data_IF_455776732634
#
_entry.id   IF_455776732634
#
_cell.length_a   1.000
_cell.length_b   1.000
_cell.length_c   1.000
_cell.angle_alpha   90.00
_cell.angle_beta   90.00
_cell.angle_gamma   90.00
#
_symmetry.space_group_name_H-M   'P 1'
#
loop_
_entity.id
_entity.type
_entity.pdbx_description
1 polymer ?
#
# COMPACT_ATOMS: atom_id res chain seq x y z
N UNK A 1 -0.48 21.08 -29.67
CA UNK A 1 -1.41 20.69 -28.82
C UNK A 1 -1.56 19.66 -29.01
N UNK A 2 -1.23 18.39 -28.03
CA UNK A 2 -1.38 17.15 -28.63
C UNK A 2 -3.26 16.86 -27.70
N UNK A 3 -3.66 16.07 -28.84
CA UNK A 3 -5.61 16.31 -28.66
C UNK A 3 -5.70 15.48 -27.48
N UNK A 4 -4.93 15.03 -26.66
CA UNK A 4 -5.74 14.04 -26.09
C UNK A 4 -4.48 13.93 -24.67
N UNK A 5 -3.73 14.83 -24.17
CA UNK A 5 -2.76 14.86 -23.51
C UNK A 5 -3.23 14.65 -22.23
N UNK A 6 -2.58 14.05 -20.99
CA UNK A 6 -3.05 13.96 -19.71
C UNK A 6 -2.86 14.70 -18.45
N UNK A 7 -3.27 15.50 -18.42
CA UNK A 7 -2.98 16.83 -17.30
C UNK A 7 -2.69 16.76 -16.62
N UNK A 8 -1.48 17.52 -15.60
CA UNK A 8 -1.07 17.27 -14.38
C UNK A 8 -2.15 17.90 -13.33
N UNK A 9 -2.59 17.09 -12.06
CA UNK A 9 -2.86 17.54 -10.81
C UNK A 9 -2.70 18.67 -10.68
N UNK A 10 -3.69 19.77 -10.48
CA UNK A 10 -3.35 20.83 -10.05
C UNK A 10 -3.17 21.58 -8.47
N UNK A 11 -3.11 20.01 -7.72
CA UNK A 11 -2.61 19.99 -6.40
C UNK A 11 -1.74 18.53 -6.11
N UNK A 12 -1.00 18.35 -5.46
CA UNK A 12 -0.70 17.57 -4.56
C UNK A 12 -0.82 17.17 -3.06
N UNK A 13 -0.71 18.43 -2.49
CA UNK A 13 -1.53 18.50 -0.98
C UNK A 13 -2.31 19.14 -0.84
N UNK A 14 -2.98 18.80 0.35
CA UNK A 14 -4.49 19.22 1.00
C UNK A 14 -3.96 19.87 2.65
N UNK A 15 -4.69 20.54 3.04
CA UNK A 15 -4.29 20.63 4.36
C UNK A 15 -5.98 20.68 5.39
N UNK A 16 -5.77 20.28 5.94
CA UNK A 16 -6.52 20.00 7.40
C UNK A 16 -5.80 20.75 8.64
N UNK A 17 -6.53 22.09 8.30
CA UNK A 17 -6.09 22.68 9.65
C UNK A 17 -4.43 22.96 9.26
N UNK A 18 -3.47 22.37 10.50
CA UNK A 18 -2.24 22.08 10.54
C UNK A 18 -1.58 21.19 9.58
N UNK A 19 -2.31 20.14 9.39
CA UNK A 19 -1.64 18.86 9.00
C UNK A 19 -2.15 18.54 7.51
N UNK A 20 -0.53 18.45 6.81
CA UNK A 20 -0.51 18.47 5.27
C UNK A 20 -0.94 17.30 5.11
N UNK A 21 -2.34 16.63 4.40
CA UNK A 21 -2.72 15.29 3.87
C UNK A 21 -2.28 15.37 2.80
N UNK A 22 -1.18 14.64 2.45
CA UNK A 22 -0.27 14.16 0.80
C UNK A 22 -0.89 13.23 0.19
N UNK A 23 -1.45 13.31 -1.11
CA UNK A 23 -1.66 12.71 -2.08
C UNK A 23 -0.75 11.10 -1.85
N UNK A 24 0.71 11.15 -2.41
CA UNK A 24 1.45 10.61 -1.76
C UNK A 24 1.32 9.17 -0.89
N UNK A 25 1.06 9.62 0.09
CA UNK A 25 0.79 8.81 1.32
C UNK A 25 -0.67 8.18 1.56
N UNK A 26 -1.46 8.52 0.86
CA UNK A 26 -2.97 8.46 0.32
C UNK A 26 -2.74 6.78 -0.39
N UNK A 27 -2.40 6.92 -1.44
CA UNK A 27 -1.44 6.52 -2.48
C UNK A 27 -0.97 5.25 -1.92
N UNK A 28 -0.08 5.11 -1.25
CA UNK A 28 0.80 4.04 -0.37
C UNK A 28 -0.65 3.75 0.90
N UNK A 29 -1.01 4.04 1.17
CA UNK A 29 -1.67 3.64 2.58
C UNK A 29 -3.06 2.77 1.93
N UNK A 30 -3.35 3.43 0.77
CA UNK A 30 -4.74 2.72 -0.09
C UNK A 30 -3.52 1.25 -0.97
N UNK A 31 -2.85 1.38 -1.45
CA UNK A 31 -1.78 0.08 -1.30
C UNK A 31 -1.98 -0.82 -1.05
N UNK A 32 -1.08 -0.59 0.46
CA UNK A 32 -1.24 -1.55 1.82
C UNK A 32 -2.42 -1.88 2.10
N UNK A 33 -3.63 -1.33 2.02
CA UNK A 33 -4.71 -1.94 2.26
C UNK A 33 -5.40 -3.16 1.51
N UNK A 34 -5.03 -2.42 -0.13
CA UNK A 34 -5.31 -3.19 -1.39
C UNK A 34 -4.16 -4.50 -1.24
N UNK A 35 -3.15 -4.30 -0.58
CA UNK A 35 -2.52 -5.46 -0.37
C UNK A 35 -2.74 -6.56 0.34
N UNK A 36 -3.21 -6.33 1.20
CA UNK A 36 -3.12 -7.09 2.67
C UNK A 36 -4.86 -7.90 2.38
N UNK A 37 -5.90 -6.94 1.89
CA UNK A 37 -6.86 -7.41 1.07
C UNK A 37 -7.06 -8.45 -0.13
N UNK A 38 -6.31 -8.25 -1.04
CA UNK A 38 -6.13 -9.28 -1.91
C UNK A 38 -4.98 -10.65 -1.12
N UNK A 39 -4.24 -9.90 -0.86
CA UNK A 39 -3.17 -11.37 0.00
C UNK A 39 -4.01 -12.11 0.97
N UNK A 40 -5.08 -11.35 2.09
CA UNK A 40 -5.70 -12.35 3.05
C UNK A 40 -6.91 -13.36 2.17
N UNK A 41 -8.02 -12.84 1.32
CA UNK A 41 -8.18 -13.78 0.40
C UNK A 41 -7.73 -14.66 -0.80
N UNK A 42 -6.48 -14.63 -0.66
CA UNK A 42 -5.75 -15.53 -1.41
C UNK A 42 -5.46 -16.55 -0.60
N UNK A 43 -4.60 -16.11 0.98
CA UNK A 43 -4.44 -17.24 1.51
C UNK A 43 -5.16 -17.74 2.78
N UNK A 44 -6.52 -17.44 2.61
CA UNK A 44 -8.15 -18.13 2.75
C UNK A 44 -7.82 -19.16 2.16
N UNK A 45 -7.55 -18.89 0.63
CA UNK A 45 -8.14 -19.79 -0.35
C UNK A 45 -6.96 -20.96 -0.77
N UNK A 46 -5.87 -20.97 0.58
CA UNK A 46 -4.90 -21.88 0.44
C UNK A 46 -5.56 -22.59 1.62
N UNK A 47 -6.52 -22.37 2.55
CA UNK A 47 -6.99 -23.48 3.88
C UNK A 47 -6.23 -22.21 5.00
N UNK A 48 -5.38 -21.16 4.88
CA UNK A 48 -4.51 -20.44 6.00
C UNK A 48 -5.34 -19.83 6.65
N UNK A 49 -5.62 -19.55 8.31
CA UNK A 49 -6.42 -18.86 9.14
C UNK A 49 -6.74 -17.30 8.50
N UNK A 50 -8.05 -17.03 9.02
CA UNK A 50 -8.53 -15.55 8.92
C UNK A 50 -7.82 -14.45 9.55
N UNK A 51 -7.26 -13.76 8.76
CA UNK A 51 -6.06 -12.52 9.75
C UNK A 51 -4.86 -12.46 9.83
N UNK A 52 -4.33 -14.04 9.03
CA UNK A 52 -2.95 -14.24 8.93
C UNK A 52 -1.97 -13.01 8.55
N UNK A 53 -2.57 -12.81 7.49
CA UNK A 53 -2.35 -11.82 6.69
C UNK A 53 -2.22 -10.14 6.73
N UNK A 54 -2.92 -9.93 7.95
CA UNK A 54 -3.03 -8.76 8.31
C UNK A 54 -1.80 -8.46 9.93
N UNK A 55 -1.99 -10.06 10.41
CA UNK A 55 -1.02 -10.12 11.32
C UNK A 55 0.07 -9.27 11.30
N UNK A 56 1.05 -10.70 9.95
CA UNK A 56 1.85 -10.14 9.53
C UNK A 56 2.15 -9.01 8.60
N UNK A 57 1.27 -8.37 8.51
CA UNK A 57 1.44 -6.85 8.28
C UNK A 57 1.75 -6.14 9.23
N UNK A 58 1.16 -6.10 10.40
CA UNK A 58 1.28 -5.58 11.66
C UNK A 58 3.18 -5.93 12.07
N UNK A 59 3.46 -7.25 11.48
CA UNK A 59 5.36 -7.04 11.35
C UNK A 59 5.99 -6.32 10.89
N UNK A 60 5.60 -6.51 9.54
CA UNK A 60 6.04 -5.67 8.07
C UNK A 60 6.09 -4.56 8.53
N UNK A 61 5.57 -3.39 8.97
CA UNK A 61 5.11 -1.70 8.66
C UNK A 61 5.87 -1.37 9.63
N UNK A 62 6.57 -2.05 11.08
CA UNK A 62 7.05 -1.02 11.87
C UNK A 62 8.85 -1.54 11.40
N UNK A 63 8.93 -3.06 10.80
CA UNK A 63 10.73 -3.29 10.70
C UNK A 63 10.76 -2.59 9.95
N UNK A 64 9.63 -2.65 8.37
CA UNK A 64 9.95 -2.07 7.46
C UNK A 64 10.54 -0.08 7.56
N UNK A 65 9.11 0.74 8.88
CA UNK A 65 9.70 1.89 9.08
C UNK A 65 11.02 1.85 9.37
N UNK A 66 11.35 1.21 10.12
CA UNK A 66 12.61 1.39 11.29
C UNK A 66 14.08 1.18 10.21
N UNK A 67 13.89 -0.07 9.70
CA UNK A 67 14.36 -0.06 8.31
C UNK A 67 15.09 0.85 7.17
N UNK A 68 13.79 1.37 6.88
CA UNK A 68 13.82 2.59 5.53
C UNK A 68 14.68 3.80 6.09
N UNK A 69 14.49 4.20 7.61
CA UNK A 69 15.19 5.11 8.19
C UNK A 69 16.33 4.70 8.49
N UNK A 70 16.95 3.49 9.21
CA UNK A 70 18.15 2.97 9.50
C UNK A 70 18.86 3.20 8.21
N UNK A 71 18.57 2.75 6.58
CA UNK A 71 19.01 2.63 5.64
C UNK A 71 19.27 4.22 5.07
N UNK A 72 19.09 5.15 5.44
CA UNK A 72 18.49 6.42 4.45
C UNK A 72 20.11 7.55 5.55
N UNK A 73 20.32 6.95 7.39
CA UNK A 73 20.66 7.78 8.18
C UNK A 73 22.37 6.91 8.11
N UNK A 74 22.30 5.54 7.39
CA UNK A 74 23.70 5.19 6.63
C UNK A 74 24.04 5.52 5.86
N UNK A 75 23.12 6.15 4.76
CA UNK A 75 23.71 6.02 3.54
C UNK A 75 24.03 7.74 3.46
N UNK A 76 23.32 8.59 3.77
CA UNK A 76 23.40 9.77 4.06
C UNK A 76 23.57 10.30 5.56
N UNK A 77 24.19 9.80 6.45
CA UNK A 77 25.07 10.16 7.28
C UNK A 77 25.62 11.64 7.49
N UNK A 78 26.16 12.01 6.87
CA UNK A 78 26.46 13.50 6.87
C UNK A 78 25.76 14.57 7.08
N UNK A 79 24.20 14.13 6.95
CA UNK A 79 22.99 15.17 7.40
C UNK A 79 23.17 15.58 8.56
N UNK A 80 23.13 14.44 9.01
CA UNK A 80 23.26 14.20 10.91
C UNK A 80 24.61 14.21 11.63
N UNK A 81 25.41 13.97 11.33
CA UNK A 81 26.67 13.43 11.85
C UNK A 81 27.63 14.14 11.52
N UNK A 82 28.26 15.34 11.71
CA UNK A 82 29.38 16.23 11.28
C UNK A 82 29.57 17.45 11.72
N UNK A 83 30.72 18.04 10.92
CA UNK A 83 30.55 20.00 11.60
C UNK A 83 29.66 20.50 10.99
N UNK A 84 29.73 20.45 10.31
CA UNK A 84 28.39 21.38 9.46
C UNK A 84 27.36 20.78 9.09
N UNK A 85 26.86 19.62 9.82
CA UNK A 85 25.78 19.03 9.84
C UNK A 85 24.52 19.93 9.68
N UNK A 86 23.49 19.75 8.45
CA UNK A 86 22.50 20.73 8.84
C UNK A 86 21.31 20.27 9.92
N UNK A 87 21.24 19.24 10.47
CA UNK A 87 20.35 18.37 11.22
C UNK A 87 21.38 18.13 12.63
N UNK A 88 21.07 17.88 13.72
CA UNK A 88 20.91 17.10 14.60
C UNK A 88 21.40 15.95 15.04
N UNK A 89 21.75 15.71 15.69
CA UNK A 89 22.06 13.79 15.60
C UNK A 89 20.73 13.12 16.01
N UNK A 90 19.94 14.16 17.28
CA UNK A 90 18.37 13.28 17.43
C UNK A 90 17.81 12.92 16.19
N UNK A 91 17.95 13.84 15.83
CA UNK A 91 17.17 14.52 14.30
C UNK A 91 17.23 12.69 13.18
N UNK A 92 18.32 12.09 13.76
CA UNK A 92 18.20 10.81 13.00
C UNK A 92 17.07 9.39 13.09
N UNK A 93 16.48 10.21 14.57
CA UNK A 93 15.33 9.38 14.38
C UNK A 93 13.75 9.73 14.06
N UNK A 94 13.29 11.39 13.98
CA UNK A 94 12.59 11.42 13.28
C UNK A 94 11.98 11.27 12.02
N UNK A 95 11.41 9.97 12.00
CA UNK A 95 10.68 9.56 10.59
C UNK A 95 9.61 10.89 10.31
N UNK A 96 8.93 11.29 10.74
CA UNK A 96 8.23 12.16 9.97
C UNK A 96 9.01 14.00 9.35
N UNK A 97 10.43 13.87 9.62
CA UNK A 97 11.01 14.35 8.59
C UNK A 97 11.19 14.65 7.12
N UNK A 98 10.72 12.91 6.96
CA UNK A 98 11.53 12.78 5.53
C UNK A 98 12.47 11.44 5.98
N UNK A 99 12.72 10.93 4.74
CA UNK A 99 14.37 10.36 4.86
C UNK A 99 14.01 9.03 5.04
N UNK A 100 13.57 7.96 4.12
CA UNK A 100 12.87 6.75 4.11
C UNK A 100 13.71 6.27 3.05
N UNK A 101 14.51 5.34 2.88
CA UNK A 101 15.22 4.38 2.15
C UNK A 101 14.34 3.56 1.83
N UNK A 102 13.99 2.94 0.54
CA UNK A 102 13.22 1.77 0.11
C UNK A 102 13.89 0.59 0.61
N UNK A 103 15.01 0.36 -0.42
CA UNK A 103 16.17 -0.58 0.42
C UNK A 103 16.09 -1.25 1.97
N UNK A 104 16.49 -0.61 2.45
CA UNK A 104 15.81 -0.64 4.44
C UNK A 104 14.52 -1.34 4.75
N UNK A 105 13.63 -0.65 3.96
CA UNK A 105 12.32 -0.88 4.73
C UNK A 105 12.23 -2.09 3.99
N UNK A 106 12.41 -2.85 2.42
CA UNK A 106 11.98 -3.71 2.26
C UNK A 106 13.01 -4.84 2.75
N UNK A 107 14.09 -4.92 2.92
CA UNK A 107 15.04 -5.51 4.00
C UNK A 107 14.73 -5.86 5.07
N UNK A 108 14.34 -4.78 6.41
CA UNK A 108 14.00 -5.15 7.39
C UNK A 108 12.26 -5.82 7.24
N UNK A 109 11.81 -4.99 6.58
CA UNK A 109 10.08 -5.10 6.23
C UNK A 109 10.18 -7.19 6.11
N UNK A 110 10.68 -7.38 4.99
CA UNK A 110 10.80 -8.82 4.73
C UNK A 110 11.35 -9.42 6.07
N UNK A 111 12.00 -8.80 6.65
CA UNK A 111 12.95 -10.17 8.12
C UNK A 111 11.62 -10.06 9.29
N UNK A 112 10.77 -9.20 9.19
CA UNK A 112 9.23 -8.71 10.18
C UNK A 112 8.66 -9.80 9.58
N UNK A 113 8.45 -10.07 8.69
CA UNK A 113 7.07 -10.60 7.93
C UNK A 113 8.03 -12.04 8.25
N UNK A 114 9.19 -12.56 8.03
CA UNK A 114 10.24 -13.87 8.44
C UNK A 114 9.99 -14.25 10.33
N UNK A 115 9.70 -12.97 10.97
CA UNK A 115 9.84 -13.11 12.44
C UNK A 115 8.36 -13.91 12.49
N UNK A 116 7.46 -13.25 11.66
CA UNK A 116 5.60 -13.48 12.29
C UNK A 116 5.08 -14.39 11.76
N UNK A 117 6.30 -15.54 10.32
CA UNK A 117 5.88 -16.90 10.19
C UNK A 117 6.10 -17.52 10.41
N UNK A 118 7.93 -17.27 11.24
CA UNK A 118 8.65 -18.08 12.15
C UNK A 118 7.44 -19.04 13.54
N UNK A 119 6.99 -17.36 14.27
CA UNK A 119 6.18 -17.55 15.11
C UNK A 119 4.94 -18.45 15.34
N UNK A 120 4.25 -18.54 13.92
CA UNK A 120 3.21 -19.34 13.59
C UNK A 120 3.39 -20.25 13.04
N UNK A 121 4.87 -20.84 12.79
CA UNK A 121 4.73 -22.19 12.36
C UNK A 121 4.21 -22.30 10.33
N UNK A 122 4.47 -21.29 9.61
CA UNK A 122 3.80 -20.69 8.71
C UNK A 122 4.94 -20.68 7.49
N UNK A 123 4.78 -21.15 6.45
CA UNK A 123 5.85 -21.39 5.36
C UNK A 123 5.81 -19.64 4.90
N UNK A 124 6.78 -19.03 4.58
CA UNK A 124 7.30 -17.87 4.23
C UNK A 124 7.39 -17.68 2.97
N UNK A 125 7.74 -18.97 1.75
CA UNK A 125 7.14 -19.11 0.60
C UNK A 125 6.04 -19.04 0.69
N UNK A 126 4.95 -19.85 1.12
CA UNK A 126 3.88 -19.57 1.08
C UNK A 126 2.82 -18.30 0.97
N UNK A 127 3.41 -17.81 2.08
CA UNK A 127 2.96 -16.31 2.29
C UNK A 127 3.50 -15.60 1.18
N UNK A 128 4.82 -15.61 1.00
CA UNK A 128 5.00 -14.86 -0.57
C UNK A 128 4.79 -14.98 -1.70
N UNK A 129 4.11 -16.12 -2.50
CA UNK A 129 3.47 -16.36 -3.31
C UNK A 129 1.58 -15.89 -2.91
N UNK A 130 1.22 -15.85 -1.87
CA UNK A 130 0.43 -15.40 -1.49
C UNK A 130 -0.28 -14.01 -1.74
N UNK A 131 0.84 -13.00 -1.29
CA UNK A 131 1.18 -11.94 -1.21
C UNK A 131 1.57 -11.41 -2.64
N UNK A 132 2.25 -11.60 -3.27
CA UNK A 132 3.18 -11.01 -4.49
C UNK A 132 2.20 -10.48 -5.43
N UNK A 133 1.01 -11.01 -5.99
CA UNK A 133 0.15 -10.46 -6.52
C UNK A 133 -0.65 -9.33 -5.93
N UNK A 134 -0.90 -9.31 -4.63
CA UNK A 134 -1.37 -8.02 -4.02
C UNK A 134 0.07 -7.23 -3.63
N UNK A 135 1.31 -6.84 -3.89
CA UNK A 135 2.28 -5.82 -3.57
C UNK A 135 2.32 -5.58 -5.08
N UNK A 136 2.31 -6.13 -6.18
CA UNK A 136 2.08 -5.64 -7.72
C UNK A 136 0.78 -4.71 -7.89
N UNK A 137 -0.43 -5.11 -7.23
CA UNK A 137 -1.33 -4.12 -7.02
C UNK A 137 -1.00 -2.47 -6.25
N UNK A 138 -0.51 -3.16 -5.07
CA UNK A 138 -0.11 -2.24 -4.27
C UNK A 138 1.02 -0.75 -5.36
N UNK A 139 2.05 -1.37 -5.75
CA UNK A 139 3.19 -0.29 -6.52
C UNK A 139 2.11 0.09 -7.72
N UNK A 140 1.42 -0.62 -7.92
CA UNK A 140 0.25 0.10 -9.22
C UNK A 140 -0.08 1.01 -8.68
N UNK A 141 -0.89 1.05 -7.37
CA UNK A 141 -1.66 2.28 -6.90
C UNK A 141 -0.71 3.61 -6.20
N UNK A 142 0.64 2.69 -6.06
CA UNK A 142 1.80 3.89 -5.47
C UNK A 142 2.20 5.01 -6.31
N UNK A 143 2.05 4.44 -7.72
CA UNK A 143 2.55 4.58 -8.99
C UNK A 143 2.12 6.48 -9.35
N UNK A 144 0.60 6.44 -8.55
CA UNK A 144 -0.45 7.36 -8.63
C UNK A 144 0.04 8.55 -7.92
N UNK A 145 0.95 8.10 -7.12
CA UNK A 145 1.26 9.25 -5.71
C UNK A 145 2.49 10.33 -6.49
N UNK A 146 3.39 9.45 -8.15
CA UNK A 146 4.32 10.38 -8.86
C UNK A 146 3.64 11.39 -9.85
N UNK A 147 2.21 10.44 -9.82
CA UNK A 147 1.32 11.73 -10.72
C UNK A 147 1.00 12.96 -10.00
N UNK A 148 0.23 12.32 -8.69
CA UNK A 148 0.10 13.98 -7.88
C UNK A 148 1.07 15.11 -7.26
N UNK A 149 2.20 14.31 -7.32
CA UNK A 149 3.46 14.84 -6.85
C UNK A 149 4.02 15.88 -8.39
N UNK A 150 3.97 15.48 -9.37
CA UNK A 150 4.71 15.55 -10.80
C UNK A 150 5.93 15.34 -10.68
N UNK A 151 6.44 14.02 -10.45
CA UNK A 151 7.85 13.60 -10.42
C UNK A 151 7.83 12.17 -11.09
N UNK A 152 9.57 12.04 -11.36
CA UNK A 152 9.68 10.62 -12.00
C UNK A 152 9.06 10.40 -13.16
N UNK A 153 8.93 11.40 -13.90
CA UNK A 153 8.25 11.22 -15.49
C UNK A 153 9.13 11.48 -16.59
N UNK A 154 8.91 11.09 -17.76
CA UNK A 154 10.16 10.38 -18.78
C UNK A 154 10.66 11.33 -19.35
N UNK A 155 11.00 10.97 -20.66
CA UNK A 155 11.62 11.80 -21.24
C UNK A 155 10.68 12.82 -22.08
N UNK A 156 10.53 14.15 -22.70
CA UNK A 156 9.86 14.50 -23.72
C UNK A 156 8.97 14.14 -24.53
N UNK A 157 7.81 14.36 -25.20
CA UNK A 157 7.01 13.52 -26.17
C UNK A 157 5.95 14.24 -26.72
N UNK A 158 5.57 14.33 -28.08
CA UNK A 158 4.79 14.53 -28.84
C UNK A 158 3.26 13.37 -28.72
N UNK A 159 3.72 12.23 -27.91
CA UNK A 159 2.62 11.18 -28.21
C UNK A 159 1.03 11.76 -28.03
N UNK A 160 0.48 11.90 -28.31
CA UNK A 160 -1.35 11.46 -27.74
C UNK A 160 -1.55 11.30 -26.12
N UNK A 161 -0.84 11.01 -25.77
CA UNK A 161 -1.65 10.54 -24.19
C UNK A 161 -0.02 10.77 -23.77
N UNK A 162 0.82 11.73 -23.63
CA UNK A 162 1.77 12.96 -23.18
C UNK A 162 1.44 13.53 -21.83
N UNK A 163 2.07 13.31 -20.57
CA UNK A 163 1.41 14.04 -19.28
C UNK A 163 1.93 15.16 -19.33
N UNK A 164 1.58 15.99 -19.08
CA UNK A 164 1.73 17.77 -18.81
C UNK A 164 2.16 17.60 -17.43
N UNK A 165 3.30 18.56 -17.83
CA UNK A 165 4.17 18.56 -16.21
C UNK A 165 4.46 20.50 -16.48
N UNK A 166 4.32 20.48 -15.20
CA UNK A 166 4.42 21.88 -14.72
C UNK A 166 5.64 22.80 -15.05
N UNK A 167 6.31 23.49 -15.66
CA UNK A 167 7.23 24.23 -15.50
C UNK A 167 8.21 24.28 -14.38
N UNK A 168 9.37 24.06 -14.61
CA UNK A 168 10.19 24.26 -13.27
C UNK A 168 10.26 22.65 -12.54
N UNK A 169 9.36 22.32 -12.55
CA UNK A 169 9.68 20.78 -11.98
C UNK A 169 11.19 20.48 -12.24
N UNK A 170 11.78 19.21 -10.74
CA UNK A 170 12.90 18.72 -11.26
C UNK A 170 13.07 17.79 -12.48
N UNK A 171 14.02 17.84 -13.25
CA UNK A 171 13.83 16.99 -14.28
C UNK A 171 12.87 17.57 -15.74
N UNK A 172 12.42 18.24 -15.04
CA UNK A 172 11.58 19.28 -16.95
C UNK A 172 12.77 20.04 -18.13
N UNK A 173 12.60 20.10 -19.14
CA UNK A 173 13.33 20.40 -19.95
C UNK A 173 12.54 21.99 -20.64
N UNK A 174 13.92 22.86 -20.72
CA UNK A 174 12.76 24.71 -21.32
C UNK A 174 12.19 24.40 -22.28
N UNK A 175 11.11 24.68 -22.63
CA UNK A 175 10.37 24.86 -24.11
C UNK A 175 9.53 23.69 -24.23
N UNK A 176 9.49 22.23 -23.05
CA UNK A 176 8.80 21.12 -23.30
C UNK A 176 7.83 21.05 -22.42
N UNK A 177 6.45 20.66 -22.55
CA UNK A 177 5.10 20.81 -21.88
C UNK A 177 4.53 19.47 -21.42
N UNK A 178 5.33 18.78 -22.45
CA UNK A 178 4.68 17.14 -22.40
C UNK A 178 5.54 16.26 -22.06
N UNK A 179 5.57 14.62 -21.27
CA UNK A 179 6.70 14.08 -20.91
C UNK A 179 6.17 12.53 -21.40
N UNK A 180 6.81 11.88 -20.78
CA UNK A 180 6.28 10.39 -21.07
C UNK A 180 5.61 9.84 -19.49
N UNK A 181 4.39 9.52 -19.49
CA UNK A 181 3.70 9.44 -18.37
C UNK A 181 4.56 8.12 -17.95
N UNK A 182 5.24 7.76 -17.06
CA UNK A 182 6.00 6.70 -16.20
C UNK A 182 5.32 5.93 -15.53
N UNK A 183 4.70 7.13 -14.69
CA UNK A 183 3.93 6.53 -13.50
C UNK A 183 2.33 5.68 -14.38
N UNK A 184 1.59 6.14 -15.36
CA UNK A 184 1.27 4.86 -16.28
C UNK A 184 1.66 3.40 -16.66
N UNK A 185 2.51 4.09 -17.46
CA UNK A 185 3.13 2.74 -17.84
C UNK A 185 3.44 1.57 -16.85
N UNK A 186 4.02 2.37 -15.78
CA UNK A 186 4.49 1.42 -14.51
C UNK A 186 3.49 0.95 -14.12
N UNK A 187 2.33 1.30 -13.50
CA UNK A 187 0.97 1.08 -13.06
C UNK A 187 0.02 0.34 -14.01
N UNK A 188 -0.24 -0.15 -15.57
CA UNK A 188 -0.35 -0.58 -16.14
C UNK A 188 0.31 -1.96 -16.16
N UNK A 189 1.89 -1.88 -16.54
CA UNK A 189 2.82 -3.00 -16.33
C UNK A 189 2.56 -3.61 -14.78
N UNK A 190 2.28 -2.94 -13.65
CA UNK A 190 1.99 -3.71 -12.28
C UNK A 190 0.92 -4.27 -12.17
N UNK A 191 -0.45 -4.06 -12.82
CA UNK A 191 -1.44 -4.51 -12.82
C UNK A 191 -2.04 -6.20 -13.55
N UNK A 192 -0.50 -5.61 -14.73
CA UNK A 192 -0.71 -6.63 -15.62
C UNK A 192 0.10 -7.99 -15.66
N UNK A 193 1.32 -7.51 -15.15
CA UNK A 193 1.96 -8.49 -13.90
C UNK A 193 1.13 -8.83 -12.71
N UNK A 194 0.15 -8.77 -12.03
CA UNK A 194 -0.63 -9.20 -10.85
C UNK A 194 -1.45 -10.12 -11.77
N UNK A 195 -2.49 -9.83 -12.71
CA UNK A 195 -3.31 -10.67 -13.40
C UNK A 195 -2.53 -11.62 -13.31
N UNK A 196 -1.49 -11.94 -14.21
CA UNK A 196 -0.57 -12.46 -14.87
C UNK A 196 0.01 -13.88 -14.06
N UNK A 197 0.45 -12.93 -13.04
CA UNK A 197 0.75 -13.95 -10.96
C UNK A 197 0.00 -14.47 -10.42
N UNK A 198 -1.48 -14.15 -10.42
CA UNK A 198 -2.90 -14.89 -10.80
C UNK A 198 -3.35 -16.09 -11.47
N UNK A 199 -2.93 -15.67 -12.54
CA UNK A 199 -3.32 -16.76 -13.65
C UNK A 199 -2.61 -17.65 -13.97
N UNK A 200 -0.92 -17.27 -13.81
CA UNK A 200 -0.02 -18.32 -14.30
C UNK A 200 -0.11 -19.16 -12.55
N UNK A 201 0.31 -18.80 -11.85
CA UNK A 201 -0.34 -19.07 -10.22
C UNK A 201 -1.26 -20.74 -10.11
N UNK A 202 -2.31 -20.05 -10.93
CA UNK A 202 -3.68 -21.21 -10.83
C UNK A 202 -3.74 -22.03 -11.80
N UNK A 203 -2.84 -21.82 -13.36
CA UNK A 203 -2.80 -22.61 -14.52
C UNK A 203 -1.77 -24.03 -14.26
N UNK A 204 -0.52 -23.14 -13.47
CA UNK A 204 0.59 -23.87 -13.43
C UNK A 204 0.72 -24.89 -11.51
N UNK A 205 -0.44 -24.51 -11.06
CA UNK A 205 0.16 -24.76 -9.95
C UNK A 205 0.90 -24.65 -8.97
N UNK A 206 1.58 -23.01 -9.05
CA UNK A 206 2.57 -22.86 -8.50
C UNK A 206 2.65 -22.36 -7.04
N UNK A 207 3.70 -23.12 -6.54
CA UNK A 207 4.32 -23.19 -5.01
C UNK A 207 5.68 -22.73 -4.98
N UNK A 208 6.28 -22.81 -3.47
CA UNK A 208 7.44 -22.95 -3.03
C UNK A 208 8.03 -21.77 -3.66
N UNK A 209 7.38 -20.54 -3.50
CA UNK A 209 7.95 -19.08 -3.53
C UNK A 209 8.34 -18.82 -5.38
N UNK A 210 7.41 -19.81 -5.86
CA UNK A 210 7.57 -19.66 -7.69
C UNK A 210 6.77 -18.54 -8.51
N UNK A 211 5.82 -17.98 -7.69
CA UNK A 211 4.73 -16.75 -7.92
C UNK A 211 5.88 -15.97 -7.55
N UNK A 212 6.22 -15.67 -6.31
CA UNK A 212 7.04 -14.36 -5.96
C UNK A 212 8.33 -14.01 -7.01
N UNK A 213 9.20 -15.49 -7.07
CA UNK A 213 10.37 -15.09 -8.29
C UNK A 213 9.61 -14.78 -9.68
N UNK A 214 8.51 -15.22 -9.92
CA UNK A 214 7.75 -14.63 -11.10
C UNK A 214 7.26 -13.28 -10.95
N UNK A 215 7.21 -13.17 -9.94
CA UNK A 215 6.88 -11.76 -9.59
C UNK A 215 8.08 -10.39 -9.65
N UNK A 216 9.27 -11.18 -9.04
CA UNK A 216 10.48 -9.95 -9.29
C UNK A 216 11.18 -10.17 -10.55
N UNK A 217 10.84 -11.28 -11.14
CA UNK A 217 11.68 -11.35 -12.64
C UNK A 217 10.50 -10.09 -13.79
N UNK A 218 9.10 -10.23 -13.40
CA UNK A 218 8.29 -9.31 -13.96
C UNK A 218 8.22 -8.29 -13.88
N UNK A 219 8.60 -7.82 -12.42
CA UNK A 219 8.71 -6.49 -12.05
C UNK A 219 10.14 -5.82 -12.72
N UNK A 220 10.97 -6.39 -12.75
CA UNK A 220 12.29 -5.99 -13.39
C UNK A 220 12.80 -5.90 -14.56
N UNK A 221 12.06 -7.22 -15.30
CA UNK A 221 11.79 -6.64 -16.95
C UNK A 221 11.15 -5.32 -16.76
N UNK A 222 9.98 -5.17 -16.39
CA UNK A 222 9.13 -3.77 -16.06
C UNK A 222 10.40 -2.40 -15.96
N UNK A 223 10.96 -2.49 -14.65
CA UNK A 223 11.72 -1.49 -14.29
C UNK A 223 12.59 -1.39 -15.30
N UNK A 224 12.99 -2.13 -16.07
CA UNK A 224 14.61 -1.91 -17.00
C UNK A 224 14.06 -0.92 -17.89
N UNK A 225 13.05 -1.41 -18.64
CA UNK A 225 12.29 -0.73 -19.58
C UNK A 225 12.41 0.76 -19.31
N UNK A 226 11.21 1.10 -18.12
CA UNK A 226 11.22 2.30 -18.21
C UNK A 226 11.71 2.85 -17.41
N UNK A 227 13.26 2.66 -16.77
CA UNK A 227 13.82 3.14 -16.26
C UNK A 227 14.98 3.92 -17.30
N UNK A 228 14.68 3.18 -18.13
CA UNK A 228 15.36 3.48 -19.16
C UNK A 228 15.07 4.78 -20.27
N UNK A 229 13.38 5.35 -19.65
CA UNK A 229 12.65 6.58 -20.35
C UNK A 229 12.81 7.61 -19.18
N UNK A 230 13.40 7.48 -18.05
CA UNK A 230 13.26 8.00 -17.27
C UNK A 230 14.35 9.12 -17.04
N UNK A 231 14.33 10.51 -17.05
CA UNK A 231 15.13 11.78 -17.30
C UNK A 231 16.18 11.82 -15.94
N UNK A 232 15.66 11.75 -14.98
CA UNK A 232 16.08 12.03 -13.66
C UNK A 232 17.56 11.78 -13.07
N UNK A 233 18.20 12.42 -12.39
CA UNK A 233 19.72 12.17 -12.60
C UNK A 233 19.65 10.97 -11.69
N UNK A 234 20.52 10.11 -12.47
CA UNK A 234 21.02 8.35 -11.76
C UNK A 234 22.37 8.62 -11.97
N UNK A 235 23.05 7.34 -11.13
CA UNK A 235 24.51 7.10 -10.90
C UNK A 235 24.29 6.00 -12.39
N UNK A 236 25.37 6.28 -13.48
CA UNK A 236 25.46 5.26 -14.34
C UNK A 236 26.76 4.72 -14.37
N UNK A 237 26.92 3.11 -14.58
CA UNK A 237 27.81 2.09 -14.23
C UNK A 237 27.87 1.69 -15.79
N UNK A 238 28.91 1.77 -16.86
CA UNK A 238 29.03 1.01 -18.20
C UNK A 238 27.84 1.60 -18.96
N UNK A 239 27.18 2.75 -18.95
CA UNK A 239 26.31 3.39 -19.82
C UNK A 239 24.82 3.00 -19.46
N UNK A 240 24.89 2.21 -18.15
CA UNK A 240 23.24 1.47 -17.81
C UNK A 240 23.14 2.28 -15.80
N UNK A 241 22.18 2.89 -16.11
CA UNK A 241 21.76 2.99 -14.78
C UNK A 241 21.76 2.23 -13.46
N UNK A 242 22.08 2.75 -12.49
CA UNK A 242 22.38 1.77 -11.11
C UNK A 242 20.88 0.84 -11.14
N UNK A 243 19.99 1.00 -11.73
CA UNK A 243 19.09 0.38 -11.22
C UNK A 243 18.45 -0.74 -12.57
N UNK A 244 19.20 -0.27 -13.84
CA UNK A 244 18.95 -1.26 -14.71
C UNK A 244 19.82 -2.48 -14.42
N UNK A 245 21.16 -2.16 -13.59
CA UNK A 245 22.15 -2.94 -12.92
C UNK A 245 21.17 -4.19 -12.50
N UNK A 246 20.56 -3.33 -11.52
CA UNK A 246 20.10 -4.05 -9.96
C UNK A 246 18.66 -5.31 -10.62
N UNK A 247 18.51 -4.51 -11.42
CA UNK A 247 17.18 -5.55 -11.76
C UNK A 247 17.71 -6.71 -13.44
N UNK A 248 18.61 -6.55 -13.15
CA UNK A 248 19.70 -7.56 -14.48
C UNK A 248 19.89 -8.40 -13.17
N UNK A 249 20.60 -8.03 -12.40
CA UNK A 249 20.96 -9.31 -10.98
C UNK A 249 20.01 -9.43 -10.32
N UNK A 250 18.42 -9.21 -10.05
CA UNK A 250 17.57 -9.81 -9.75
C UNK A 250 16.60 -10.58 -10.51
N UNK A 251 16.68 -10.24 -12.40
CA UNK A 251 15.84 -11.19 -12.52
C UNK A 251 16.50 -12.49 -12.82
N UNK A 252 17.70 -12.28 -12.74
CA UNK A 252 18.59 -13.20 -13.10
C UNK A 252 18.52 -14.39 -11.90
N UNK A 253 18.39 -13.71 -10.67
CA UNK A 253 18.46 -14.18 -9.43
C UNK A 253 17.60 -15.19 -8.87
N UNK A 254 16.08 -14.54 -9.55
CA UNK A 254 14.55 -14.61 -9.98
C UNK A 254 13.92 -15.95 -10.39
N UNK A 255 14.77 -16.09 -11.89
CA UNK A 255 14.53 -16.84 -12.70
C UNK A 255 15.76 -18.57 -12.24
N UNK A 256 16.66 -17.93 -11.34
CA UNK A 256 17.51 -19.67 -11.19
C UNK A 256 16.78 -19.75 -10.07
N UNK A 257 16.22 -18.77 -8.97
CA UNK A 257 15.18 -19.14 -7.86
C UNK A 257 13.87 -20.48 -8.69
N UNK A 258 13.57 -19.51 -9.50
CA UNK A 258 11.94 -19.92 -9.98
C UNK A 258 12.36 -21.88 -10.69
N UNK A 259 13.83 -21.96 -10.79
CA UNK A 259 13.82 -23.22 -11.45
C UNK A 259 15.00 -24.48 -10.92
N UNK A 260 15.42 -23.76 -9.42
CA UNK A 260 15.92 -24.56 -8.51
C UNK A 260 14.68 -25.05 -8.41
N UNK A 261 13.22 -23.82 -7.48
CA UNK A 261 12.76 -24.60 -6.96
C UNK A 261 10.89 -25.23 -7.69
N UNK A 262 11.42 -25.81 -8.99
CA UNK A 262 10.63 -26.22 -9.74
C UNK A 262 10.17 -28.02 -9.48
N UNK A 263 11.08 -28.40 -8.40
CA UNK A 263 10.73 -29.83 -8.13
C UNK A 263 10.62 -30.14 -6.90
N UNK A 264 10.05 -29.00 -6.45
CA UNK A 264 9.69 -28.76 -4.97
C UNK A 264 8.13 -29.17 -5.00
N UNK A 265 7.80 -30.25 -4.55
CA UNK A 265 6.49 -31.14 -4.24
C UNK A 265 6.07 -31.14 -2.70
N UNK A 266 7.06 -30.66 -2.04
CA UNK A 266 6.50 -30.39 -0.25
C UNK A 266 5.15 -30.31 -0.07
N UNK A 267 4.54 -30.69 0.77
CA UNK A 267 3.27 -29.25 1.87
C UNK A 267 3.97 -28.21 2.35
N UNK A 268 3.53 -27.26 2.17
CA UNK A 268 3.66 -26.15 2.55
C UNK A 268 2.47 -25.59 3.78
N UNK A 269 3.58 -25.35 4.89
CA UNK A 269 2.37 -25.11 6.58
C UNK A 269 1.95 -24.12 6.16
N UNK A 270 0.54 -23.92 6.30
CA UNK A 270 -0.07 -22.83 6.24
C UNK A 270 -0.85 -22.75 7.59
N UNK A 271 -0.26 -23.47 8.56
CA UNK A 271 -0.90 -23.10 10.32
C UNK A 271 -2.15 -23.87 10.41
N UNK A 272 -2.58 -24.39 9.62
CA UNK A 272 -3.99 -25.61 9.67
C UNK A 272 -4.25 -25.45 11.28
N UNK A 273 -4.98 -24.55 12.14
CA UNK A 273 -5.30 -25.52 13.52
C UNK A 273 -6.36 -26.69 12.92
N UNK A 274 -6.13 -28.11 13.08
CA UNK A 274 -6.90 -28.68 12.85
C UNK A 274 -8.43 -28.60 14.02
N UNK A 275 -9.44 -28.14 13.69
CA UNK A 275 -10.71 -27.93 14.53
C UNK A 275 -10.46 -28.83 15.60
N UNK A 276 -10.30 -28.46 16.88
CA UNK A 276 -10.20 -29.53 17.69
C UNK A 276 -11.93 -30.25 17.46
N UNK A 277 -11.57 -31.95 16.93
CA UNK A 277 -12.42 -32.58 16.83
C UNK A 277 -12.92 -32.92 18.46
N UNK A 278 -14.67 -32.13 18.69
CA UNK A 278 -14.70 -32.95 20.04
C UNK A 278 -15.24 -33.89 19.98
N UNK A 279 -14.26 -34.67 20.44
CA UNK A 279 -14.82 -35.96 20.94
C UNK A 279 -15.95 -35.77 21.54
N UNK A 280 -16.77 -36.53 20.85
CA UNK A 280 -17.81 -37.15 21.52
C UNK A 280 -17.88 -38.53 22.17
N UNK A 281 -17.37 -38.55 23.10
CA UNK A 281 -17.31 -39.28 24.08
C UNK A 281 -18.69 -40.22 23.75
N UNK A 282 -19.14 -41.09 22.96
CA UNK A 282 -20.36 -41.86 23.27
C UNK A 282 -20.37 -42.49 24.68
N UNK A 283 -21.38 -41.70 25.04
CA UNK A 283 -21.88 -42.51 26.24
C UNK A 283 -22.67 -43.22 25.95
N UNK A 284 -21.83 -44.21 25.34
CA UNK A 284 -22.99 -46.08 25.56
C UNK A 284 -22.25 -46.51 27.12
N UNK A 285 -23.89 -46.88 27.37
CA UNK A 285 -23.67 -48.39 28.02
C UNK A 285 -23.67 -48.12 29.89
N UNK A 286 -25.25 -48.05 29.94
CA UNK A 286 -25.19 -49.62 31.37
C UNK A 286 -26.78 -49.61 31.23
N UNK A 287 -27.40 -50.56 30.09
CA UNK A 287 -28.86 -50.69 30.43
C UNK A 287 -28.91 -52.30 31.88
N UNK A 288 -29.74 -51.36 32.72
CA UNK A 288 -30.16 -52.35 33.37
C UNK A 288 -31.24 -52.51 33.89
N UNK A 289 -31.94 -53.58 33.82
CA UNK A 289 -33.74 -54.15 33.40
C UNK A 289 -33.48 -54.73 34.79
N UNK A 290 -34.79 -54.72 35.23
CA UNK A 290 -36.13 -55.55 36.33
C UNK A 290 -35.92 -54.54 37.75
N UNK A 291 -37.38 -54.12 38.14
CA UNK A 291 -38.25 -55.22 37.95
C UNK A 291 -39.88 -53.99 38.69
N UNK A 292 -41.24 -53.97 38.30
CA UNK A 292 -41.87 -53.45 38.47
C UNK A 292 -42.71 -53.35 39.95
N UNK A 293 -43.78 -52.21 40.14
CA UNK A 293 -44.88 -51.87 40.68
C UNK A 293 -44.90 -50.66 41.53
N UNK A 294 -45.84 -49.83 41.53
CA UNK A 294 -47.13 -49.29 41.56
C UNK A 294 -47.91 -48.52 41.36
N UNK A 295 -49.09 -48.87 40.80
CA UNK A 295 -49.88 -48.19 39.78
C UNK A 295 -50.89 -47.10 41.51
N UNK A 296 -51.68 -46.38 40.70
CA UNK A 296 -53.02 -45.30 41.31
C UNK A 296 -52.80 -43.87 41.48
N UNK A 297 -53.14 -43.24 41.19
CA UNK A 297 -54.52 -42.56 40.55
C UNK A 297 -54.54 -41.21 40.62
N UNK A 298 -55.33 -40.99 39.42
CA UNK A 298 -56.34 -39.91 39.78
C UNK A 298 -56.01 -38.56 39.28
N UNK A 299 -56.81 -38.04 38.60
CA UNK A 299 -57.73 -37.18 38.25
C UNK A 299 -58.16 -35.65 38.54
N UNK A 300 -57.94 -34.92 37.45
CA UNK A 300 -58.64 -33.79 37.57
C UNK A 300 -59.09 -32.49 38.22
N UNK A 301 -59.32 -31.26 37.71
CA UNK A 301 -59.83 -29.89 38.19
C UNK A 301 -58.71 -29.39 38.93
N UNK A 302 -58.71 -27.87 37.78
CA UNK A 302 -59.49 -26.83 37.14
C UNK A 302 -59.31 -26.00 37.96
N UNK A 303 -58.94 -24.60 37.35
CA UNK A 303 -59.06 -23.15 37.31
C UNK A 303 -58.28 -22.02 37.93
N UNK A 304 -57.89 -21.21 37.21
CA UNK A 304 -57.69 -19.60 38.17
C UNK A 304 -56.20 -19.45 36.98
N UNK A 305 -56.42 -18.45 36.20
CA UNK A 305 -55.83 -17.19 35.33
C UNK A 305 -54.65 -16.44 36.37
N UNK A 306 -53.63 -16.24 35.88
CA UNK A 306 -53.34 -14.65 34.51
C UNK A 306 -51.59 -14.87 34.43
N UNK A 307 -51.59 -13.95 33.42
CA UNK A 307 -51.45 -13.47 32.35
C UNK A 307 -50.78 -13.44 31.52
N UNK A 308 -50.92 -13.72 30.22
CA UNK A 308 -50.79 -13.17 28.99
C UNK A 308 -49.39 -12.36 28.50
N UNK A 309 -48.52 -13.16 27.47
CA UNK A 309 -48.38 -13.26 25.99
C UNK A 309 -47.24 -11.72 25.77
N UNK A 310 -46.29 -12.48 25.06
CA UNK A 310 -46.04 -12.52 23.88
C UNK A 310 -46.30 -11.06 22.77
N UNK A 311 -45.65 -11.02 21.88
CA UNK A 311 -44.96 -11.86 21.04
C UNK A 311 -44.61 -10.80 20.09
N UNK A 312 -43.35 -10.98 18.93
CA UNK A 312 -43.37 -11.16 17.65
C UNK A 312 -43.52 -9.33 16.49
N UNK A 313 -42.38 -8.81 16.29
CA UNK A 313 -41.61 -9.70 14.75
C UNK A 313 -42.96 -8.66 13.70
N UNK A 314 -42.80 -8.53 12.66
CA UNK A 314 -41.91 -8.15 11.69
C UNK A 314 -41.98 -6.46 11.07
N UNK A 315 -40.34 -6.68 9.85
CA UNK A 315 -40.37 -6.04 8.69
C UNK A 315 -41.36 -4.73 8.00
N UNK A 316 -40.37 -3.90 7.23
CA UNK A 316 -41.06 -3.38 6.22
C UNK A 316 -40.58 -1.79 5.89
N UNK A 317 -39.87 -1.87 4.84
CA UNK A 317 -39.28 -0.43 4.00
C UNK A 317 -39.92 0.62 4.52
N UNK A 318 -39.83 1.65 3.97
CA UNK A 318 -40.75 3.36 3.23
C UNK A 318 -39.56 4.26 3.75
N UNK A 319 -38.82 4.65 2.48
CA UNK A 319 -38.53 5.89 2.19
C UNK A 319 -39.71 7.27 2.11
N UNK A 320 -39.76 7.91 2.74
CA UNK A 320 -39.95 9.81 2.69
C UNK A 320 -38.91 10.72 2.74
N UNK A 321 -38.29 11.68 1.97
CA UNK A 321 -37.96 12.61 2.37
C UNK A 321 -39.18 13.88 2.55
N UNK A 322 -38.99 15.13 3.03
CA UNK A 322 -39.16 16.27 2.75
C UNK A 322 -38.15 17.73 2.82
N UNK A 323 -38.16 18.66 1.56
CA UNK A 323 -37.80 19.89 2.13
C UNK A 323 -38.04 20.63 2.66
N UNK A 324 -37.15 21.83 3.13
CA UNK A 324 -37.77 23.20 3.12
C UNK A 324 -36.55 24.04 3.64
N UNK A 325 -36.03 24.56 2.12
CA UNK A 325 -36.52 25.84 1.54
C UNK A 325 -36.15 27.22 2.23
N UNK A 326 -35.18 27.85 1.45
CA UNK A 326 -35.15 29.78 1.97
C UNK A 326 -34.76 30.39 3.16
N UNK A 327 -34.66 31.57 3.91
CA UNK A 327 -33.93 32.60 2.61
C UNK A 327 -32.77 33.22 3.15
N UNK A 328 -31.80 33.75 2.73
CA UNK A 328 -31.41 35.28 2.25
C UNK A 328 -31.70 36.11 3.34
N UNK A 329 -31.09 37.26 3.32
CA UNK A 329 -30.10 37.80 3.22
C UNK A 329 -29.39 38.85 4.42
N UNK A 330 -28.10 39.68 4.57
CA UNK A 330 -27.95 41.06 4.03
C UNK A 330 -26.73 41.25 4.50
N UNK A 331 -26.11 42.47 3.68
CA UNK A 331 -24.62 42.77 3.72
C UNK A 331 -25.04 43.95 5.28
N UNK A 332 -23.56 44.57 5.64
CA UNK A 332 -22.91 45.57 5.32
C UNK A 332 -21.64 46.08 5.48
N UNK A 333 -21.51 46.67 5.16
CA UNK A 333 -19.74 47.59 5.21
C UNK A 333 -19.00 48.24 6.22
N UNK A 334 -17.94 48.21 6.07
CA UNK A 334 -17.65 50.19 6.01
C UNK A 334 -16.33 49.83 7.38
N UNK A 335 -14.75 50.35 7.26
CA UNK A 335 -14.26 51.23 6.47
C UNK A 335 -12.93 51.36 6.29
N UNK A 336 -11.89 51.37 5.60
CA UNK A 336 -11.48 52.97 5.08
C UNK A 336 -10.24 53.17 5.84
N UNK A 337 -9.00 53.39 5.16
CA UNK A 337 -8.77 54.74 5.96
C UNK A 337 -6.40 54.66 6.43
N UNK A 338 -6.57 54.76 5.15
CA UNK A 338 -5.02 55.95 4.36
C UNK A 338 -3.61 55.55 4.54
N UNK A 339 -2.64 56.28 4.29
CA UNK A 339 -2.56 56.72 3.19
C UNK A 339 -0.73 57.36 3.59
N UNK A 340 0.18 57.02 2.51
CA UNK A 340 1.37 57.67 1.67
C UNK A 340 2.34 58.50 2.63
N UNK A 341 3.72 58.67 2.16
CA UNK A 341 4.69 59.68 1.52
C UNK A 341 6.06 59.17 2.65
N UNK A 342 6.89 58.51 1.64
CA UNK A 342 7.84 59.76 1.12
C UNK A 342 9.32 59.66 1.61
N UNK A 343 10.09 59.38 1.60
CA UNK A 343 11.81 60.20 1.68
C UNK A 343 12.83 59.67 1.07
N UNK A 344 12.74 60.28 0.13
CA UNK A 344 14.27 60.46 -0.83
C UNK A 344 15.67 61.04 -0.07
N UNK A 345 16.61 60.78 -0.33
CA UNK A 345 17.82 61.11 -0.71
C UNK A 345 18.72 59.92 -0.80
N UNK A 346 19.97 60.19 -1.69
CA UNK A 346 20.27 60.89 -2.94
C UNK A 346 21.53 61.30 -3.03
N UNK A 347 22.54 60.88 -3.12
CA UNK A 347 23.67 61.43 -3.93
C UNK A 347 24.69 60.78 -4.60
N UNK A 348 25.68 61.07 -5.69
CA UNK A 348 26.01 59.99 -6.59
C UNK A 348 27.84 60.54 -7.17
N UNK A 349 28.28 59.77 -7.75
CA UNK A 349 29.86 60.15 -8.25
C UNK A 349 30.76 58.84 -8.39
N UNK A 350 31.16 57.89 -9.31
CA UNK A 350 32.20 58.28 -10.20
C UNK A 350 33.30 58.00 -9.87
N UNK A 351 33.93 56.92 -10.71
CA UNK A 351 35.02 57.15 -11.03
C UNK A 351 35.58 55.43 -11.39
N UNK A 352 35.89 55.66 -13.10
CA UNK A 352 36.77 54.45 -13.36
C UNK A 352 37.81 54.18 -13.86
N UNK A 353 38.06 53.11 -13.54
CA UNK A 353 39.66 52.82 -14.88
C UNK A 353 40.33 51.59 -14.79
N UNK A 354 40.21 50.62 -16.21
CA UNK A 354 41.35 50.03 -15.92
C UNK A 354 41.00 48.46 -16.16
#
# INVERSE_FOLDING_TARGET
MPLASIPSPSQGVWYLGVIPIRAYALCIVLGVVVAVVIGERRWRARGGAPGTIVDLAVWAVPFGLVGGRLYHVITDWQLYFGPDAPHTPIEALYIWNGGLGIWGAVALGALGVWFGCRNRGISLTAVADTVAPGIAVAQAIGRWGNYFNQELFGSPTDLPWGLEIDPDKPGTVPGESTYHPTFLYESIWDLGLALFLIWAGRRFALRHGRVFALYVAGYTVGRFWIEGLRVDTAHHILGLRLNQWTSIVLFVAAIAYFWYARNKTGEESVGVTPEPVLDVEEVEEAADPAHPSDQADESEGQDGETAVVSALVPDGDGAIDPAHSSDQADEAEAGAGRSAVKGERGAPGEDGTA
#
